data_IF_028640721590
#
_entry.id   IF_028640721590
#
_cell.length_a   1.000
_cell.length_b   1.000
_cell.length_c   1.000
_cell.angle_alpha   90.00
_cell.angle_beta   90.00
_cell.angle_gamma   90.00
#
_symmetry.space_group_name_H-M   'P 1'
#
loop_
_entity.id
_entity.type
_entity.pdbx_description
1 polymer ?
#
# COMPACT_ATOMS: atom_id res chain seq x y z
N UNK A 1 13.40 -3.25 -1.29
CA UNK A 1 12.45 -2.64 -0.03
C UNK A 1 13.39 -1.88 1.21
N UNK A 2 14.33 -2.80 1.63
CA UNK A 2 15.60 -2.21 2.45
C UNK A 2 16.51 -1.36 2.05
N UNK A 3 16.28 -0.79 0.63
CA UNK A 3 17.52 0.14 0.23
C UNK A 3 16.60 1.06 -0.02
N UNK A 4 15.29 1.67 -0.34
CA UNK A 4 14.53 2.55 -0.68
C UNK A 4 13.88 3.27 0.23
N UNK A 5 13.96 4.19 1.19
CA UNK A 5 13.49 4.80 2.16
C UNK A 5 12.66 5.59 1.25
N UNK A 6 11.88 6.04 -0.06
CA UNK A 6 11.49 6.78 -0.43
C UNK A 6 10.11 5.88 -1.76
N UNK A 7 9.56 5.03 -0.86
CA UNK A 7 9.34 3.95 -1.26
C UNK A 7 7.79 3.80 -0.79
N UNK A 8 7.20 4.67 -1.80
CA UNK A 8 5.22 4.85 -1.00
C UNK A 8 4.08 4.15 -1.67
N UNK A 9 4.54 3.89 -3.06
CA UNK A 9 3.26 2.83 -3.74
C UNK A 9 4.34 1.31 -4.36
N UNK A 10 3.74 0.27 -4.47
CA UNK A 10 3.86 -1.26 -5.17
C UNK A 10 2.82 -1.12 -5.74
N UNK A 11 2.88 -1.12 -7.04
CA UNK A 11 2.06 -2.14 -8.17
C UNK A 11 2.22 -3.71 -8.11
N UNK A 12 1.49 -4.49 -7.83
CA UNK A 12 1.54 -5.73 -7.45
C UNK A 12 0.48 -6.65 -8.32
N UNK A 13 1.08 -7.54 -9.24
CA UNK A 13 0.53 -8.64 -10.38
C UNK A 13 0.37 -9.74 -9.45
N UNK A 14 -1.03 -10.55 -9.13
CA UNK A 14 -1.68 -11.10 -8.19
C UNK A 14 -0.64 -12.69 -8.54
N UNK A 15 -0.84 -12.81 -9.97
CA UNK A 15 -0.87 -14.05 -11.02
C UNK A 15 0.61 -14.08 -11.41
N UNK A 16 1.55 -14.66 -10.50
CA UNK A 16 2.85 -14.86 -11.13
C UNK A 16 2.95 -15.83 -11.07
N UNK A 17 4.23 -16.63 -11.92
CA UNK A 17 5.00 -17.47 -11.90
C UNK A 17 5.78 -18.03 -10.82
N UNK A 18 5.27 -18.84 -9.93
CA UNK A 18 6.35 -19.08 -8.26
C UNK A 18 6.16 -18.38 -7.21
N UNK A 19 5.45 -17.05 -7.18
CA UNK A 19 5.08 -16.86 -6.07
C UNK A 19 3.62 -16.15 -6.07
N UNK A 20 2.86 -16.60 -4.83
CA UNK A 20 1.32 -16.22 -5.17
C UNK A 20 1.11 -14.37 -4.66
N UNK A 21 0.77 -13.74 -5.72
CA UNK A 21 0.70 -12.52 -5.41
C UNK A 21 0.18 -12.16 -4.07
N UNK A 22 -0.58 -12.76 -3.16
CA UNK A 22 -1.54 -11.91 -2.30
C UNK A 22 -0.93 -12.69 -1.22
N UNK A 23 -0.21 -13.35 -0.75
CA UNK A 23 1.28 -13.93 -0.22
C UNK A 23 2.05 -12.62 0.05
N UNK A 24 2.78 -12.44 -1.02
CA UNK A 24 3.30 -11.35 -1.38
C UNK A 24 2.62 -9.98 -0.80
N UNK A 25 1.29 -9.57 -0.66
CA UNK A 25 1.14 -8.21 -0.23
C UNK A 25 0.83 -8.61 1.20
N UNK A 26 0.78 -9.66 2.14
CA UNK A 26 0.63 -10.03 3.01
C UNK A 26 2.29 -9.78 3.70
N UNK A 27 2.86 -10.47 3.08
CA UNK A 27 4.57 -9.80 3.89
C UNK A 27 5.15 -8.83 3.51
N UNK A 28 4.70 -7.96 2.50
CA UNK A 28 4.74 -6.53 2.14
C UNK A 28 4.03 -5.90 4.15
N UNK A 29 2.64 -5.65 3.37
CA UNK A 29 1.94 -5.15 4.66
C UNK A 29 2.29 -5.23 6.33
N UNK A 30 3.22 -6.54 6.30
CA UNK A 30 3.82 -6.99 7.70
C UNK A 30 4.92 -6.44 7.42
N UNK A 31 5.44 -6.20 6.90
CA UNK A 31 7.28 -5.63 7.09
C UNK A 31 7.42 -4.02 6.74
N UNK A 32 6.36 -3.58 5.81
CA UNK A 32 5.98 -1.84 5.33
C UNK A 32 4.65 -1.76 5.66
N UNK A 33 4.17 -1.77 6.79
CA UNK A 33 2.46 -1.08 6.81
C UNK A 33 1.90 0.23 6.18
N UNK A 34 3.07 0.76 6.34
CA UNK A 34 2.79 2.25 5.72
C UNK A 34 2.76 2.31 4.28
N UNK A 35 3.32 1.23 3.46
CA UNK A 35 3.75 1.57 2.29
C UNK A 35 2.26 0.73 1.62
N UNK A 36 1.56 1.63 0.85
CA UNK A 36 0.65 1.50 -0.45
C UNK A 36 0.84 0.29 -1.57
N UNK A 37 -0.40 -0.72 -1.34
CA UNK A 37 -0.07 -1.97 -2.35
C UNK A 37 -1.09 -1.57 -3.39
N UNK A 38 -1.35 -1.58 -4.89
CA UNK A 38 -1.85 -1.78 -5.49
C UNK A 38 -2.06 -3.14 -6.21
N UNK A 39 -3.18 -3.55 -6.40
CA UNK A 39 -3.13 -5.21 -6.78
C UNK A 39 -3.17 -5.07 -8.46
N UNK A 40 -2.43 -5.63 -9.30
CA UNK A 40 -3.44 -5.26 -10.79
C UNK A 40 -2.86 -6.97 -11.40
N UNK A 41 -4.07 -7.27 -11.85
CA UNK A 41 -4.01 -9.00 -12.37
C UNK A 41 -5.21 -9.01 -13.16
N UNK A 42 -4.38 -9.47 -14.77
CA UNK A 42 -5.59 -10.19 -15.99
C UNK A 42 -6.38 -11.18 -15.66
N UNK A 43 -6.56 -12.03 -14.22
CA UNK A 43 -7.00 -13.28 -13.66
C UNK A 43 -7.53 -12.86 -12.48
N UNK A 44 -8.04 -11.51 -12.64
CA UNK A 44 -9.02 -11.22 -11.09
C UNK A 44 -10.51 -12.38 -10.87
N UNK A 45 -10.95 -12.12 -9.91
CA UNK A 45 -11.98 -12.97 -9.12
C UNK A 45 -12.26 -12.17 -7.99
N UNK A 46 -13.66 -11.57 -8.31
CA UNK A 46 -14.43 -11.16 -6.85
C UNK A 46 -13.80 -11.64 -5.69
N UNK A 47 -13.96 -12.63 -5.59
CA UNK A 47 -12.92 -13.27 -4.11
C UNK A 47 -11.24 -12.57 -3.74
N UNK A 48 -10.86 -12.71 -4.98
CA UNK A 48 -9.39 -12.53 -4.65
C UNK A 48 -9.13 -11.00 -4.74
N UNK A 49 -10.26 -10.50 -5.30
CA UNK A 49 -10.21 -8.54 -4.70
C UNK A 49 -10.44 -8.08 -3.14
N UNK A 50 -11.48 -8.95 -2.96
CA UNK A 50 -11.63 -8.96 -1.45
C UNK A 50 -10.85 -9.46 -0.35
N UNK A 51 -10.39 -10.41 -0.90
CA UNK A 51 -9.21 -10.94 -0.18
C UNK A 51 -8.07 -9.91 -0.18
N UNK A 52 -8.07 -9.76 -1.31
CA UNK A 52 -6.54 -8.37 -1.58
C UNK A 52 -6.93 -7.06 -0.24
N UNK A 53 -8.06 -6.66 -0.48
CA UNK A 53 -8.70 -5.58 0.47
C UNK A 53 -8.35 -5.81 1.83
N UNK A 54 -8.86 -6.81 2.26
CA UNK A 54 -8.96 -7.74 3.49
C UNK A 54 -7.47 -7.64 3.98
N UNK A 55 -6.00 -8.57 3.37
CA UNK A 55 -4.80 -8.25 3.14
C UNK A 55 -4.78 -6.74 3.61
N UNK A 56 -5.35 -5.51 3.35
CA UNK A 56 -4.67 -4.52 2.96
C UNK A 56 -3.91 -3.90 2.08
N UNK A 57 -4.52 -4.35 0.74
CA UNK A 57 -4.37 -3.59 -0.90
C UNK A 57 -5.04 -2.31 -0.18
N UNK A 58 -4.73 -1.13 -1.04
CA UNK A 58 -5.15 -0.05 -1.10
C UNK A 58 -6.32 0.04 -2.38
N UNK A 59 -6.00 -0.71 -3.37
CA UNK A 59 -7.10 -0.56 -4.63
C UNK A 59 -6.36 -2.31 -5.12
N UNK A 60 -7.40 -2.62 -5.82
CA UNK A 60 -7.26 -3.64 -6.85
C UNK A 60 -7.54 -3.29 -8.02
N UNK A 61 -6.66 -3.73 -9.24
CA UNK A 61 -7.51 -3.20 -10.71
C UNK A 61 -7.04 -4.47 -11.68
N UNK A 62 -7.67 -4.33 -12.85
CA UNK A 62 -8.04 -5.60 -13.62
C UNK A 62 -7.18 -5.16 -14.80
N UNK A 63 -6.21 -6.33 -14.93
CA UNK A 63 -5.74 -5.97 -16.96
C UNK A 63 -6.89 -6.18 -17.18
N UNK A 64 -6.80 -5.87 -19.01
CA UNK A 64 -5.98 -4.13 -19.24
C UNK A 64 -7.01 -3.41 -18.58
N UNK A 65 -6.20 -2.42 -17.88
CA UNK A 65 -6.63 -1.30 -17.24
C UNK A 65 -5.95 -0.06 -17.94
N UNK A 66 -7.05 1.38 -18.04
CA UNK A 66 -6.36 2.30 -17.77
C UNK A 66 -5.16 3.18 -17.73
N UNK A 67 -3.74 3.53 -17.93
CA UNK A 67 -2.85 4.11 -17.98
C UNK A 67 -3.33 5.37 -16.76
N UNK A 68 -4.17 5.88 -17.42
CA UNK A 68 -4.64 7.68 -16.56
C UNK A 68 -5.29 6.54 -15.23
N UNK A 69 -5.98 5.87 -15.50
CA UNK A 69 -6.87 5.17 -14.01
C UNK A 69 -5.85 4.47 -12.91
N UNK A 70 -4.67 3.81 -14.02
CA UNK A 70 -4.01 2.90 -12.94
C UNK A 70 -2.87 4.37 -12.18
N UNK A 71 -2.19 5.55 -12.90
CA UNK A 71 -1.79 6.79 -12.46
C UNK A 71 -2.36 7.44 -11.31
N UNK A 72 -3.82 7.92 -11.39
CA UNK A 72 -4.63 8.71 -10.86
C UNK A 72 -4.55 7.49 -9.01
N UNK A 73 -4.88 6.09 -9.40
CA UNK A 73 -4.89 5.16 -8.22
C UNK A 73 -3.36 5.54 -7.30
N UNK A 74 -2.45 5.47 -8.05
CA UNK A 74 -0.83 5.75 -7.62
C UNK A 74 -0.60 7.09 -6.82
N UNK A 75 -1.45 8.32 -7.43
CA UNK A 75 -1.68 9.41 -6.68
C UNK A 75 -2.34 9.19 -5.57
N UNK A 76 -3.49 8.73 -5.56
CA UNK A 76 -4.53 8.64 -4.17
C UNK A 76 -3.44 7.75 -3.59
N UNK A 77 -3.02 6.64 -3.67
CA UNK A 77 -2.32 5.44 -2.57
C UNK A 77 -0.96 6.63 -2.20
N UNK A 78 -0.06 7.08 -2.80
CA UNK A 78 0.98 8.09 -2.64
C UNK A 78 1.03 9.31 -1.70
N UNK A 79 -0.14 10.21 -1.74
CA UNK A 79 -1.31 10.63 -0.43
C UNK A 79 -1.38 10.13 0.58
N UNK A 80 -2.24 9.35 0.57
CA UNK A 80 -2.68 8.36 1.77
C UNK A 80 -1.70 8.06 2.41
N UNK A 81 -0.07 7.21 1.86
CA UNK A 81 0.93 7.13 2.80
C UNK A 81 1.63 8.27 3.46
N UNK A 82 1.70 9.58 2.43
CA UNK A 82 2.18 10.68 3.07
C UNK A 82 1.29 11.25 4.30
N UNK A 83 0.03 11.17 4.23
CA UNK A 83 -1.09 11.43 5.24
C UNK A 83 -0.76 10.73 6.32
N UNK A 84 -0.65 9.44 6.63
CA UNK A 84 -0.25 8.78 7.43
C UNK A 84 1.20 8.85 8.30
N UNK A 85 2.14 9.09 7.38
CA UNK A 85 3.46 9.59 8.12
C UNK A 85 3.42 10.69 8.97
N UNK A 86 2.55 11.71 8.19
CA UNK A 86 2.54 13.22 8.83
C UNK A 86 1.71 13.22 10.10
N UNK A 87 0.58 12.10 10.33
CA UNK A 87 -0.08 11.80 11.26
C UNK A 87 1.07 11.19 12.62
N UNK A 88 1.41 10.57 12.37
CA UNK A 88 2.69 9.34 13.13
C UNK A 88 3.38 10.82 13.54
N UNK A 89 4.55 11.60 12.50
CA UNK A 89 4.96 12.58 12.79
C UNK A 89 4.41 13.46 13.89
N UNK A 90 2.99 14.10 13.72
CA UNK A 90 2.31 14.80 14.80
C UNK A 90 2.06 14.44 16.27
N UNK A 91 1.70 13.55 16.01
CA UNK A 91 1.86 12.25 17.42
C UNK A 91 2.86 12.06 18.46
N UNK A 92 3.81 11.53 17.37
CA UNK A 92 5.04 12.24 18.40
C UNK A 92 5.54 13.10 19.04
N UNK A 93 5.72 14.50 17.96
CA UNK A 93 5.75 15.71 18.58
C UNK A 93 4.62 16.41 19.62
N UNK A 94 3.56 16.14 19.56
CA UNK A 94 2.70 16.12 20.50
C UNK A 94 3.28 14.89 22.22
N UNK A 95 3.08 13.84 22.16
CA UNK A 95 3.86 13.36 22.98
C UNK A 95 4.65 13.84 23.48
N UNK A 96 6.11 14.45 22.73
CA UNK A 96 7.48 14.97 23.15
C UNK A 96 6.82 16.30 24.08
N UNK A 97 5.93 17.29 22.96
CA UNK A 97 6.07 18.00 24.30
C UNK A 97 5.30 18.03 25.47
N UNK A 98 4.36 16.99 25.78
CA UNK A 98 3.27 16.91 26.93
C UNK A 98 4.71 16.17 27.56
N UNK A 99 5.37 15.46 27.41
CA UNK A 99 6.45 14.84 28.39
C UNK A 99 7.70 15.93 29.54
N UNK A 100 7.35 17.60 28.79
CA UNK A 100 7.94 18.60 28.96
C UNK A 100 7.38 19.51 29.63
N UNK A 101 6.12 19.26 29.64
CA UNK A 101 5.14 20.69 30.77
C UNK A 101 5.68 20.41 32.01
N UNK A 102 5.96 21.04 32.79
CA UNK A 102 6.14 21.00 34.35
C UNK A 102 5.09 20.60 35.14
#
# INVERSE_FOLDING_TARGET
LKTHQNLDVIVLDVKMPGMDGLETLKEIKKAFPLIEVIMLTGHATVESGIEGMKLGAFDFLMKPCDIEELASKVEDATNKKREHEDKIKDAERKGLLLKYEP
#
